data_IF_514204788242
#
_entry.id   IF_514204788242
#
_cell.length_a   1.000
_cell.length_b   1.000
_cell.length_c   1.000
_cell.angle_alpha   90.00
_cell.angle_beta   90.00
_cell.angle_gamma   90.00
#
_symmetry.space_group_name_H-M   'P 1'
#
loop_
_entity.id
_entity.type
_entity.pdbx_description
1 polymer ?
#
# COMPACT_ATOMS: atom_id res chain seq x y z
N UNK A 1 7.40 4.46 12.32
CA UNK A 1 6.29 5.07 10.80
C UNK A 1 5.19 4.47 11.41
N UNK A 2 4.44 5.15 10.96
CA UNK A 2 2.47 4.82 11.42
C UNK A 2 2.40 3.64 9.89
N UNK A 3 1.56 2.53 9.92
CA UNK A 3 1.52 1.70 9.16
C UNK A 3 0.44 2.82 7.83
N UNK A 4 -0.37 3.66 8.21
CA UNK A 4 -1.17 4.40 7.27
C UNK A 4 -0.28 5.10 6.62
N UNK A 5 1.26 5.50 6.69
CA UNK A 5 2.33 6.48 5.94
C UNK A 5 2.75 5.83 5.48
N UNK A 6 3.44 4.56 5.89
CA UNK A 6 3.87 3.79 4.72
C UNK A 6 3.38 2.74 3.62
N UNK A 7 2.03 2.42 4.28
CA UNK A 7 1.25 2.03 2.72
C UNK A 7 0.89 3.16 1.65
N UNK A 8 1.02 4.71 2.23
CA UNK A 8 0.21 5.70 1.30
C UNK A 8 1.66 5.78 0.45
N UNK A 9 2.62 6.42 0.83
CA UNK A 9 4.41 6.69 0.77
C UNK A 9 4.46 5.27 -0.37
N UNK A 10 4.03 4.50 -0.12
CA UNK A 10 4.53 3.26 -1.02
C UNK A 10 3.67 2.90 -2.19
N UNK A 11 2.34 3.09 -2.20
CA UNK A 11 1.49 3.30 -3.46
C UNK A 11 1.63 4.69 -4.07
N UNK A 12 2.49 5.56 -3.71
CA UNK A 12 2.47 6.64 -4.61
C UNK A 12 3.68 6.05 -5.38
N UNK A 13 4.70 5.82 -4.81
CA UNK A 13 6.22 5.64 -5.28
C UNK A 13 6.09 4.68 -6.22
N UNK A 14 5.03 3.78 -5.94
CA UNK A 14 4.95 2.27 -7.04
C UNK A 14 4.16 3.25 -8.41
N UNK A 15 3.20 3.76 -7.92
CA UNK A 15 2.41 4.57 -9.32
C UNK A 15 3.47 5.32 -9.71
N UNK A 16 3.87 6.18 -9.23
CA UNK A 16 5.34 7.22 -10.09
C UNK A 16 5.92 6.26 -10.77
N UNK A 17 6.78 5.24 -10.30
CA UNK A 17 7.71 4.31 -10.77
C UNK A 17 6.69 3.77 -12.42
N UNK A 18 5.29 3.42 -12.23
CA UNK A 18 4.85 2.76 -13.42
C UNK A 18 4.46 3.51 -14.15
N UNK A 19 4.11 5.02 -13.49
CA UNK A 19 3.61 5.94 -14.63
C UNK A 19 2.28 5.19 -14.39
N UNK A 20 1.64 5.14 -13.21
CA UNK A 20 0.35 5.01 -13.37
C UNK A 20 -0.75 5.92 -12.41
N UNK A 21 -1.74 6.33 -13.12
CA UNK A 21 -2.67 7.45 -12.42
C UNK A 21 -3.24 6.67 -11.48
N UNK A 22 -4.20 7.80 -10.44
CA UNK A 22 -4.90 7.32 -9.31
C UNK A 22 -6.16 6.64 -10.21
N UNK A 23 -6.85 7.73 -11.07
CA UNK A 23 -7.85 6.77 -12.15
C UNK A 23 -7.19 4.91 -12.30
N UNK A 24 -6.09 5.08 -13.30
CA UNK A 24 -5.95 4.03 -13.63
C UNK A 24 -5.46 2.96 -12.60
N UNK A 25 -5.22 3.00 -11.35
CA UNK A 25 -5.25 2.17 -10.49
C UNK A 25 -6.83 1.65 -9.74
N UNK A 26 -7.58 2.85 -9.53
CA UNK A 26 -9.25 2.81 -9.62
C UNK A 26 -9.47 1.83 -10.69
N UNK A 27 -9.53 2.02 -12.08
CA UNK A 27 -9.93 0.76 -12.65
C UNK A 27 -9.72 -0.62 -12.49
N UNK A 28 -8.25 -0.73 -11.63
CA UNK A 28 -7.65 -2.08 -12.27
C UNK A 28 -7.81 -2.42 -10.85
N UNK A 29 -8.38 -2.06 -9.85
CA UNK A 29 -8.86 -2.32 -8.66
C UNK A 29 -9.95 -3.10 -8.19
N UNK A 30 -10.69 -1.86 -9.08
CA UNK A 30 -12.42 -1.90 -8.36
C UNK A 30 -12.59 -0.72 -7.31
N UNK A 31 -11.78 -0.53 -6.75
CA UNK A 31 -11.96 0.74 -5.60
C UNK A 31 -11.89 1.85 -6.43
N UNK A 32 -13.36 2.95 -5.69
CA UNK A 32 -13.03 3.84 -5.90
C UNK A 32 -11.96 5.20 -6.06
N UNK A 33 -12.25 5.86 -6.79
CA UNK A 33 -10.50 7.07 -6.70
C UNK A 33 -11.23 7.76 -5.42
N UNK A 34 -11.95 7.86 -5.12
CA UNK A 34 -12.44 8.48 -3.44
C UNK A 34 -11.84 7.35 -2.47
N UNK A 35 -12.01 6.27 -2.40
CA UNK A 35 -11.39 5.90 -1.06
C UNK A 35 -9.95 5.43 -1.19
N UNK A 36 -8.96 5.41 -2.68
CA UNK A 36 -7.76 5.50 -3.28
C UNK A 36 -7.26 6.99 -2.55
N UNK A 37 -7.85 7.74 -3.08
CA UNK A 37 -7.54 9.03 -2.10
C UNK A 37 -7.34 9.37 -0.89
N UNK A 38 -7.95 8.51 0.07
CA UNK A 38 -8.22 9.23 1.58
C UNK A 38 -6.97 7.73 1.70
N UNK A 39 -6.40 7.39 1.29
CA UNK A 39 -6.04 5.69 2.01
C UNK A 39 -4.46 6.72 1.37
N UNK A 40 -4.30 7.16 -0.01
CA UNK A 40 -3.03 8.30 -0.18
C UNK A 40 -2.98 9.06 0.66
N UNK A 41 -4.13 9.56 0.95
CA UNK A 41 -3.86 11.49 2.17
C UNK A 41 -3.73 10.46 3.68
N UNK A 42 -3.55 9.38 3.71
CA UNK A 42 -3.35 8.70 5.02
C UNK A 42 -4.49 8.96 6.13
N UNK A 43 -5.54 9.41 5.56
CA UNK A 43 -7.06 9.28 6.44
C UNK A 43 -8.05 7.87 6.66
N UNK A 44 -7.66 7.37 6.16
CA UNK A 44 -8.04 5.45 6.30
C UNK A 44 -6.85 4.65 6.05
N UNK A 45 -6.64 3.52 6.80
CA UNK A 45 -6.12 2.71 6.72
C UNK A 45 -6.93 1.39 5.59
N UNK A 46 -6.28 0.68 5.08
CA UNK A 46 -7.43 -0.36 3.99
C UNK A 46 -6.89 -1.36 4.74
N UNK A 47 -8.05 -2.22 4.37
CA UNK A 47 -7.64 -3.56 5.03
C UNK A 47 -6.88 -4.55 3.87
N UNK A 48 -6.22 -5.64 4.41
CA UNK A 48 -5.33 -6.15 3.90
C UNK A 48 -5.99 -6.79 2.69
N UNK A 49 -7.91 -7.06 2.31
CA UNK A 49 -8.11 -7.45 0.67
C UNK A 49 -7.62 -6.65 -0.15
N UNK A 50 -8.21 -5.53 0.51
CA UNK A 50 -8.10 -4.05 0.17
C UNK A 50 -6.19 -3.64 -0.38
N UNK A 51 -5.30 -4.00 0.36
CA UNK A 51 -3.83 -4.06 -0.07
C UNK A 51 -3.58 -4.90 -0.97
N UNK A 52 -3.91 -6.04 -0.89
CA UNK A 52 -3.98 -7.20 -2.35
C UNK A 52 -4.29 -6.73 -3.48
N UNK A 53 -5.23 -6.36 -3.68
CA UNK A 53 -5.94 -5.42 -4.86
C UNK A 53 -4.56 -4.41 -5.74
N UNK A 54 -4.56 -3.82 -4.30
CA UNK A 54 -3.49 -2.42 -4.92
C UNK A 54 -2.12 -3.53 -5.37
N UNK A 55 -1.81 -4.15 -4.93
CA UNK A 55 -0.56 -4.72 -5.39
C UNK A 55 -0.64 -5.51 -6.26
N UNK A 56 -1.63 -6.43 -7.11
CA UNK A 56 -1.99 -7.05 -8.06
C UNK A 56 -1.99 -6.04 -9.29
N UNK A 57 -2.37 -4.98 -8.76
CA UNK A 57 -2.59 -4.04 -9.87
C UNK A 57 -1.32 -3.54 -10.11
N UNK A 58 -0.45 -3.48 -9.09
CA UNK A 58 0.75 -2.81 -9.58
C UNK A 58 2.12 -3.67 -9.72
N UNK A 59 1.66 -5.03 -9.66
CA UNK A 59 2.42 -6.15 -9.87
C UNK A 59 3.88 -6.56 -9.14
N UNK A 60 3.14 -6.24 -8.17
CA UNK A 60 4.27 -6.49 -6.89
C UNK A 60 3.47 -7.53 -5.40
N UNK A 61 4.33 -8.52 -5.30
CA UNK A 61 3.43 -9.30 -4.06
C UNK A 61 3.38 -8.76 -2.47
N UNK A 62 2.66 -9.00 -2.08
CA UNK A 62 2.55 -8.53 -0.45
C UNK A 62 3.65 -8.51 0.24
N UNK A 63 4.58 -9.39 0.17
CA UNK A 63 5.98 -9.88 0.26
C UNK A 63 6.85 -8.38 0.26
N UNK A 64 6.86 -8.03 -1.45
CA UNK A 64 7.16 -7.40 -1.87
C UNK A 64 7.01 -5.76 -1.16
N UNK A 65 5.74 -5.83 -1.34
CA UNK A 65 4.91 -4.68 -0.87
C UNK A 65 5.70 -4.00 0.94
N UNK A 66 5.66 -4.81 1.64
CA UNK A 66 5.69 -4.52 2.75
C UNK A 66 7.37 -4.60 2.87
N UNK A 67 8.09 -5.25 2.24
CA UNK A 67 9.15 -5.46 2.51
C UNK A 67 10.57 -3.98 3.16
N UNK A 68 10.34 -2.95 2.64
CA UNK A 68 10.72 -2.16 3.43
C UNK A 68 10.29 -1.63 4.30
N UNK A 69 9.06 -2.24 5.07
CA UNK A 69 8.48 -1.56 6.34
C UNK A 69 9.32 -2.18 7.44
N UNK A 70 9.55 -0.78 8.45
CA UNK A 70 10.52 -1.06 9.42
C UNK A 70 9.89 -1.80 10.80
N UNK A 71 10.16 -2.84 11.12
CA UNK A 71 9.06 -3.44 12.21
C UNK A 71 10.14 -3.21 13.25
N UNK A 72 9.69 -2.80 14.51
CA UNK A 72 10.46 -3.14 15.58
C UNK A 72 10.94 -4.32 15.97
N UNK A 73 12.30 -4.20 16.25
CA UNK A 73 13.40 -5.38 16.21
C UNK A 73 12.97 -6.38 17.95
N UNK A 74 12.39 -5.24 18.61
CA UNK A 74 11.98 -6.08 20.17
C UNK A 74 10.91 -7.30 19.46
N UNK A 75 9.53 -6.97 18.43
CA UNK A 75 8.82 -7.85 17.94
C UNK A 75 9.22 -8.94 17.77
N UNK A 76 10.32 -8.94 16.71
CA UNK A 76 10.84 -10.08 15.64
C UNK A 76 11.80 -10.93 16.73
N UNK A 77 12.24 -10.37 17.71
CA UNK A 77 13.08 -10.86 18.43
C UNK A 77 12.20 -11.92 19.86
N UNK A 78 11.41 -11.30 19.91
CA UNK A 78 10.40 -11.68 21.65
C UNK A 78 10.11 -13.24 21.14
N UNK A 79 10.06 -13.32 19.72
CA UNK A 79 9.31 -15.10 19.58
C UNK A 79 10.75 -15.93 19.40
N UNK A 80 11.86 -15.42 19.86
CA UNK A 80 13.11 -16.19 19.96
C UNK A 80 13.00 -17.04 20.78
#
# INVERSE_FOLDING_TARGET
MRTEDYIADNIIALCKKRDMSKYRLSQLTGISQSSIGKIIAKESLPTMPTVEKICDALGVTMAQFFAGMDVPVSLSESQQ
#
